data_IF_792097520724
#
_entry.id   IF_792097520724
#
_cell.length_a   1.000
_cell.length_b   1.000
_cell.length_c   1.000
_cell.angle_alpha   90.00
_cell.angle_beta   90.00
_cell.angle_gamma   90.00
#
_symmetry.space_group_name_H-M   'P 1'
#
loop_
_entity.id
_entity.type
_entity.pdbx_description
1 polymer ?
#
# COMPACT_ATOMS: atom_id res chain seq x y z
N UNK A 1 2.39 -9.50 2.58
CA UNK A 1 3.40 -9.54 2.97
C UNK A 1 3.52 -7.84 2.52
N UNK A 2 2.90 -7.19 0.79
CA UNK A 2 3.04 -6.21 0.25
C UNK A 2 1.90 -5.32 0.58
N UNK A 3 0.76 -5.75 1.43
CA UNK A 3 -0.42 -4.83 1.89
C UNK A 3 0.04 -3.72 3.45
N UNK A 4 1.13 -4.79 4.08
CA UNK A 4 1.78 -3.96 5.42
C UNK A 4 2.91 -3.03 4.70
N UNK A 5 3.36 -3.27 3.51
CA UNK A 5 4.06 -1.62 3.46
C UNK A 5 3.55 -0.51 2.80
N UNK A 6 2.45 -1.23 2.23
CA UNK A 6 1.35 -0.18 1.51
C UNK A 6 1.26 1.06 2.60
N UNK A 7 0.21 -0.10 3.99
CA UNK A 7 -0.18 0.70 4.67
C UNK A 7 0.59 1.32 5.31
N UNK A 8 2.42 1.26 5.52
CA UNK A 8 3.16 2.11 6.43
C UNK A 8 3.46 3.24 5.38
N UNK A 9 3.34 3.21 4.24
CA UNK A 9 3.35 4.35 3.39
C UNK A 9 2.24 5.54 3.86
N UNK A 10 0.73 4.93 4.12
CA UNK A 10 -0.56 6.22 4.66
C UNK A 10 0.41 6.28 6.08
N UNK A 11 0.57 5.88 6.56
CA UNK A 11 0.95 6.26 8.25
C UNK A 11 2.55 6.70 8.11
N UNK A 12 3.46 6.99 6.78
CA UNK A 12 4.78 7.58 6.93
C UNK A 12 5.06 9.12 7.91
N UNK A 13 3.83 9.92 7.86
CA UNK A 13 4.61 10.99 8.38
C UNK A 13 4.38 10.58 10.18
N UNK A 14 3.32 9.59 10.49
CA UNK A 14 3.17 9.65 12.15
C UNK A 14 4.76 8.10 12.38
N UNK A 15 5.05 7.61 11.46
CA UNK A 15 6.29 6.97 11.45
C UNK A 15 7.37 7.77 11.80
N UNK A 16 7.65 8.03 10.92
CA UNK A 16 8.48 9.26 10.90
C UNK A 16 8.84 10.44 12.60
N UNK A 17 7.55 10.73 12.73
CA UNK A 17 7.62 11.66 14.30
C UNK A 17 7.81 10.02 15.19
N UNK A 18 7.08 9.47 15.25
CA UNK A 18 7.75 8.38 16.18
C UNK A 18 9.60 7.91 16.40
N UNK A 19 9.88 7.40 15.01
CA UNK A 19 11.26 7.64 14.99
C UNK A 19 12.26 8.89 15.47
N UNK A 20 12.04 9.85 15.15
CA UNK A 20 12.69 11.20 15.54
C UNK A 20 12.44 11.22 17.07
N UNK A 21 11.32 10.66 17.72
CA UNK A 21 11.10 10.98 18.98
C UNK A 21 12.33 9.65 19.73
N UNK A 22 12.33 8.90 19.17
CA UNK A 22 13.21 7.60 19.50
C UNK A 22 14.75 7.51 19.55
N UNK A 23 15.01 8.59 18.76
CA UNK A 23 16.46 8.82 19.11
C UNK A 23 16.83 9.52 19.88
N UNK A 24 16.12 9.96 20.99
CA UNK A 24 16.29 10.47 22.56
C UNK A 24 16.95 8.97 23.45
N UNK A 25 16.97 8.09 23.11
CA UNK A 25 16.67 6.59 24.05
C UNK A 25 18.22 5.89 23.46
N UNK A 26 19.13 5.44 24.98
CA UNK A 26 20.59 5.22 24.77
C UNK A 26 20.56 3.85 23.22
N UNK A 27 19.44 3.10 23.08
CA UNK A 27 19.28 2.09 21.92
C UNK A 27 19.77 2.75 20.54
N UNK A 28 19.63 1.47 19.80
CA UNK A 28 19.37 2.15 18.35
C UNK A 28 17.90 2.04 18.33
N UNK A 29 17.89 3.19 17.80
CA UNK A 29 16.49 3.97 17.49
C UNK A 29 15.33 2.50 16.63
N UNK A 30 16.66 2.25 15.94
CA UNK A 30 15.85 1.19 14.84
C UNK A 30 15.25 -0.36 15.23
N UNK A 31 15.73 -0.60 16.66
CA UNK A 31 15.61 -1.74 17.43
C UNK A 31 13.90 -1.52 18.20
N UNK A 32 13.61 -0.68 18.51
CA UNK A 32 12.13 0.21 19.18
C UNK A 32 11.56 -0.25 18.31
N UNK A 33 10.18 -0.99 19.07
CA UNK A 33 9.25 -1.48 18.67
C UNK A 33 7.92 -0.42 18.58
N UNK A 34 7.40 -0.61 17.42
CA UNK A 34 6.37 0.33 17.42
C UNK A 34 5.05 -0.27 16.72
N UNK A 35 4.16 0.05 17.45
CA UNK A 35 2.65 -0.74 17.62
C UNK A 35 1.85 0.90 16.64
N UNK A 36 1.98 0.51 14.94
CA UNK A 36 1.78 1.61 14.58
C UNK A 36 0.88 0.84 13.11
N UNK A 37 0.85 -0.46 12.49
CA UNK A 37 0.21 -0.89 11.27
C UNK A 37 -0.56 -1.57 12.74
N UNK A 38 -2.06 -1.16 11.92
CA UNK A 38 -3.46 -1.70 12.30
C UNK A 38 -3.53 -3.40 11.89
N UNK A 39 -3.78 -3.52 13.17
CA UNK A 39 -4.08 -5.61 12.86
C UNK A 39 -3.14 -6.17 12.80
N UNK A 40 -1.64 -5.52 12.74
CA UNK A 40 -0.09 -6.53 12.72
C UNK A 40 0.48 -6.40 14.54
N UNK A 41 0.85 -7.39 13.96
CA UNK A 41 1.83 -7.57 15.62
C UNK A 41 2.60 -6.06 15.68
N UNK A 42 2.80 -5.29 16.68
CA UNK A 42 3.94 -4.28 16.82
C UNK A 42 5.45 -5.00 16.76
N UNK A 43 5.95 -4.41 15.59
CA UNK A 43 7.10 -4.96 14.76
C UNK A 43 8.58 -3.82 15.25
N UNK A 44 9.94 -3.61 15.41
CA UNK A 44 11.01 -2.68 15.22
C UNK A 44 10.98 -2.22 13.72
N UNK A 45 11.30 -0.47 14.10
CA UNK A 45 11.03 0.07 13.15
C UNK A 45 12.08 -0.40 11.54
N UNK A 46 13.05 -1.26 12.00
CA UNK A 46 13.84 -1.78 11.05
C UNK A 46 13.22 -2.63 10.18
N UNK A 47 12.28 -2.95 10.69
CA UNK A 47 11.36 -4.17 9.75
C UNK A 47 10.36 -3.38 9.00
N UNK A 48 10.19 -2.35 9.20
CA UNK A 48 9.72 -1.32 7.99
C UNK A 48 10.38 -0.81 6.78
N UNK A 49 9.58 -0.50 5.82
CA UNK A 49 10.15 -0.32 4.56
C UNK A 49 11.27 1.40 5.08
N UNK A 50 12.63 0.80 4.56
CA UNK A 50 13.51 1.42 5.14
C UNK A 50 13.82 2.79 4.72
N UNK A 51 13.26 2.83 2.87
CA UNK A 51 13.10 4.16 3.11
C UNK A 51 12.08 5.66 3.79
N UNK A 52 11.34 4.73 4.48
CA UNK A 52 9.91 5.65 5.13
C UNK A 52 11.43 6.46 6.38
N UNK A 53 12.37 5.57 7.63
CA UNK A 53 12.89 6.17 7.90
C UNK A 53 14.17 6.82 7.98
N UNK A 54 14.52 7.01 6.63
CA UNK A 54 15.67 7.52 6.60
C UNK A 54 15.29 9.32 5.89
N UNK A 55 14.79 9.36 6.57
CA UNK A 55 14.42 11.51 6.18
C UNK A 55 15.40 12.07 6.18
N UNK A 56 16.31 12.05 7.18
CA UNK A 56 17.44 12.76 7.50
C UNK A 56 18.61 12.27 7.12
N UNK A 57 19.01 11.66 6.31
CA UNK A 57 20.67 11.31 5.42
C UNK A 57 20.98 12.32 4.25
N UNK A 58 21.73 12.15 4.25
CA UNK A 58 22.56 13.67 3.85
C UNK A 58 22.26 13.26 1.97
N UNK A 59 21.28 12.47 2.07
CA UNK A 59 21.22 11.87 0.31
C UNK A 59 19.46 11.22 0.83
N UNK A 60 18.33 12.07 0.42
CA UNK A 60 16.64 11.37 1.10
C UNK A 60 17.09 10.39 -0.14
N UNK A 61 16.62 9.27 -0.59
CA UNK A 61 16.00 8.56 -1.56
C UNK A 61 14.84 9.23 -2.40
N UNK A 62 14.63 10.02 -3.83
CA UNK A 62 13.59 10.28 -3.76
C UNK A 62 12.32 9.72 -4.02
N UNK A 63 12.25 8.43 -4.22
CA UNK A 63 11.35 7.51 -4.29
C UNK A 63 10.11 8.00 -3.36
N UNK A 64 10.62 7.92 -1.71
CA UNK A 64 9.74 8.57 -0.77
C UNK A 64 9.37 9.46 -0.83
N UNK A 65 9.65 10.67 -1.35
CA UNK A 65 8.64 11.82 -1.23
C UNK A 65 7.49 11.92 -2.59
N UNK A 66 8.18 10.88 -3.55
CA UNK A 66 7.13 10.71 -4.79
C UNK A 66 5.94 9.75 -4.33
N UNK A 67 6.18 8.79 -4.09
CA UNK A 67 5.39 8.28 -3.20
C UNK A 67 4.56 7.93 -1.79
N UNK A 68 4.88 8.80 -1.19
CA UNK A 68 3.83 9.61 0.03
C UNK A 68 2.99 10.39 -0.91
N UNK A 69 3.51 11.40 -1.59
CA UNK A 69 2.90 12.14 -2.32
C UNK A 69 1.82 11.55 -3.26
N UNK A 70 2.07 10.00 -3.74
CA UNK A 70 1.05 9.50 -4.43
C UNK A 70 -0.24 8.86 -3.73
N UNK A 71 0.52 8.41 -2.41
CA UNK A 71 -0.58 7.71 -1.69
C UNK A 71 -1.34 8.44 -0.68
N UNK A 72 -0.80 9.67 -0.35
CA UNK A 72 -2.02 10.43 -0.20
C UNK A 72 -3.33 11.03 -0.79
N UNK A 73 -2.89 10.83 -1.92
CA UNK A 73 -3.78 10.98 -3.04
C UNK A 73 -4.69 9.74 -3.55
N UNK A 74 -4.18 8.57 -3.27
CA UNK A 74 -5.31 7.64 -2.90
C UNK A 74 -6.72 7.26 -2.58
N UNK A 75 -7.18 8.13 -1.70
CA UNK A 75 -8.65 8.16 -1.21
C UNK A 75 -9.35 8.70 -1.98
N UNK A 76 -8.47 9.80 -3.23
CA UNK A 76 -9.76 10.34 -4.32
C UNK A 76 -9.45 9.89 -5.96
N UNK A 77 -9.23 8.29 -5.02
CA UNK A 77 -9.13 7.89 -6.62
C UNK A 77 -10.58 6.86 -6.94
N UNK A 78 -10.83 6.51 -7.84
CA UNK A 78 -12.05 5.78 -7.74
C UNK A 78 -12.25 4.20 -7.24
N UNK A 79 -10.84 3.80 -7.53
CA UNK A 79 -10.47 1.95 -6.59
C UNK A 79 -9.02 2.02 -6.79
N UNK A 80 -8.48 1.14 -5.74
CA UNK A 80 -7.30 0.96 -5.27
C UNK A 80 -7.33 -0.58 -5.67
N UNK A 81 -6.50 -0.94 -6.81
CA UNK A 81 -6.47 -2.37 -7.13
C UNK A 81 -5.21 -2.83 -6.12
N UNK A 82 -5.19 -4.16 -5.58
CA UNK A 82 -4.34 -4.79 -4.62
C UNK A 82 -3.99 -6.11 -5.44
N UNK A 83 -2.78 -6.12 -5.53
CA UNK A 83 -2.14 -7.66 -5.85
C UNK A 83 -1.95 -8.63 -4.73
N UNK A 84 -2.81 -8.87 -4.09
CA UNK A 84 -3.18 -9.57 -2.69
C UNK A 84 -4.07 -10.15 -2.51
N UNK A 85 -4.67 -10.81 -2.18
CA UNK A 85 -6.14 -11.60 -1.54
C UNK A 85 -6.39 -10.81 0.12
N UNK A 86 -7.95 -10.34 -0.15
CA UNK A 86 -8.25 -9.88 1.24
C UNK A 86 -8.48 -10.76 2.86
N UNK A 87 -8.59 -11.91 2.50
CA UNK A 87 -8.31 -13.23 3.10
C UNK A 87 -6.53 -13.37 3.87
N UNK A 88 -5.89 -12.79 3.19
CA UNK A 88 -4.30 -12.70 3.52
C UNK A 88 -4.10 -11.68 5.20
N UNK A 89 -4.81 -11.00 5.16
CA UNK A 89 -5.13 -9.79 6.05
C UNK A 89 -5.64 -9.61 7.01
N UNK A 90 -4.79 -9.51 7.75
CA UNK A 90 -5.64 -9.44 9.45
C UNK A 90 -6.92 -8.25 9.18
N UNK A 91 -8.56 -8.70 9.64
CA UNK A 91 -9.31 -8.13 9.21
C UNK A 91 -9.13 -6.64 9.76
N UNK A 92 -8.87 -5.84 10.81
CA UNK A 92 -8.85 -4.40 11.57
C UNK A 92 -7.34 -3.82 10.42
N UNK A 93 -6.70 -4.44 9.63
CA UNK A 93 -6.06 -3.70 8.27
C UNK A 93 -6.63 -3.44 6.80
N UNK A 94 -7.59 -4.59 6.89
CA UNK A 94 -8.70 -4.58 6.01
C UNK A 94 -9.36 -3.71 6.31
N UNK A 95 -9.94 -3.62 7.02
CA UNK A 95 -10.81 -2.71 7.63
C UNK A 95 -10.22 -0.84 7.55
N UNK A 96 -8.79 -1.30 8.00
CA UNK A 96 -8.51 0.36 8.03
C UNK A 96 -8.18 0.46 6.42
N UNK A 97 -8.07 -0.05 5.85
CA UNK A 97 -7.82 0.36 3.70
C UNK A 97 -9.21 0.21 3.37
N UNK A 98 -9.85 0.03 3.16
CA UNK A 98 -11.61 0.10 2.77
C UNK A 98 -12.08 1.64 3.83
N UNK A 99 -11.60 2.04 4.75
CA UNK A 99 -11.68 3.32 5.68
C UNK A 99 -11.76 4.28 5.06
N UNK A 100 -9.91 4.46 4.69
CA UNK A 100 -9.15 5.05 3.84
C UNK A 100 -9.55 5.35 2.61
N UNK A 101 -9.89 4.53 1.87
CA UNK A 101 -9.97 4.18 0.22
C UNK A 101 -11.16 4.02 -0.31
N UNK A 102 -11.63 5.06 -1.21
CA UNK A 102 -13.32 4.80 -1.69
C UNK A 102 -13.67 3.38 -2.11
N UNK A 103 -13.18 2.50 -2.86
CA UNK A 103 -12.75 1.08 -3.00
C UNK A 103 -11.54 0.65 -2.80
N UNK A 104 -11.33 -0.96 -2.58
CA UNK A 104 -10.70 -1.51 -2.34
C UNK A 104 -10.62 -2.65 -3.19
N UNK A 105 -10.16 -3.20 -4.00
CA UNK A 105 -10.46 -4.57 -4.69
C UNK A 105 -8.98 -5.16 -4.93
N UNK A 106 -9.44 -6.06 -4.74
CA UNK A 106 -8.36 -7.70 -4.48
C UNK A 106 -8.35 -8.53 -5.51
N UNK A 107 -6.94 -8.58 -6.12
CA UNK A 107 -7.08 -9.29 -7.77
C UNK A 107 -5.84 -10.93 -7.25
N UNK A 108 -5.98 -10.95 -6.85
CA UNK A 108 -4.99 -12.39 -6.36
C UNK A 108 -3.86 -11.96 -6.61
N UNK A 109 -3.10 -13.07 -7.28
CA UNK A 109 -2.17 -13.31 -7.47
C UNK A 109 -1.86 -13.09 -8.80
N UNK A 110 -1.24 -11.99 -9.44
CA UNK A 110 -0.90 -11.81 -11.19
C UNK A 110 -0.25 -12.62 -11.40
N UNK A 111 0.79 -13.26 -10.76
CA UNK A 111 1.52 -14.21 -11.42
C UNK A 111 1.02 -15.68 -11.04
N UNK A 112 0.22 -16.07 -10.83
CA UNK A 112 -0.10 -17.41 -11.67
C UNK A 112 -1.64 -16.83 -12.91
N UNK A 113 -1.26 -17.66 -13.46
CA UNK A 113 -2.24 -17.39 -14.70
C UNK A 113 -3.39 -18.00 -14.35
N UNK A 114 -4.36 -16.96 -14.49
CA UNK A 114 -5.83 -17.47 -13.84
C UNK A 114 -5.91 -18.67 -14.23
N UNK A 115 -6.04 -19.46 -13.03
CA UNK A 115 -6.14 -21.61 -13.02
C UNK A 115 -7.66 -21.87 -13.98
N UNK A 116 -7.50 -21.47 -15.52
CA UNK A 116 -8.79 -21.57 -16.37
C UNK A 116 -9.89 -21.45 -15.73
N UNK A 117 -9.83 -20.30 -15.47
CA UNK A 117 -11.00 -19.43 -14.16
C UNK A 117 -12.01 -19.54 -15.11
N UNK A 118 -13.12 -20.50 -15.51
CA UNK A 118 -13.87 -20.74 -16.74
C UNK A 118 -14.08 -19.73 -17.24
N UNK A 119 -14.28 -18.77 -18.24
CA UNK A 119 -14.84 -17.23 -18.77
C UNK A 119 -14.80 -16.49 -18.28
N UNK A 120 -15.94 -16.73 -16.78
CA UNK A 120 -17.17 -15.80 -15.99
C UNK A 120 -15.80 -14.19 -15.14
N UNK A 121 -15.12 -14.99 -14.73
CA UNK A 121 -14.64 -14.26 -13.92
C UNK A 121 -13.76 -13.13 -14.53
N UNK A 122 -12.91 -13.17 -15.82
CA UNK A 122 -12.60 -12.00 -16.20
C UNK A 122 -14.06 -11.55 -17.01
N UNK A 123 -14.77 -12.21 -17.46
CA UNK A 123 -16.16 -11.19 -17.62
C UNK A 123 -16.70 -10.04 -16.60
N UNK A 124 -16.44 -10.59 -15.49
CA UNK A 124 -17.06 -9.94 -14.29
C UNK A 124 -16.40 -8.70 -13.84
N UNK A 125 -15.18 -8.79 -14.07
CA UNK A 125 -14.22 -8.13 -13.94
C UNK A 125 -14.69 -6.45 -14.46
N UNK A 126 -15.12 -6.95 -16.00
CA UNK A 126 -15.49 -5.92 -16.74
C UNK A 126 -16.28 -4.82 -16.19
N UNK A 127 -17.47 -5.53 -15.59
CA UNK A 127 -18.64 -4.71 -14.90
C UNK A 127 -18.22 -3.76 -13.59
N UNK A 128 -16.62 -4.12 -12.50
CA UNK A 128 -16.03 -3.35 -11.95
C UNK A 128 -15.52 -2.14 -12.86
N UNK A 129 -15.26 -1.78 -13.79
CA UNK A 129 -14.13 -0.71 -14.63
C UNK A 129 -15.19 0.09 -14.84
N UNK A 130 -14.70 1.14 -14.94
CA UNK A 130 -15.10 2.48 -15.57
C UNK A 130 -15.45 2.61 -16.98
N UNK A 131 -16.45 3.22 -17.42
CA UNK A 131 -16.99 3.13 -18.38
C UNK A 131 -15.88 3.49 -19.71
N UNK A 132 -15.44 2.32 -20.63
CA UNK A 132 -14.92 2.64 -21.74
C UNK A 132 -13.16 2.53 -21.09
N UNK A 133 -12.85 1.68 -19.83
CA UNK A 133 -11.58 1.62 -19.44
C UNK A 133 -10.73 0.46 -20.42
N UNK A 134 -11.83 -0.30 -21.14
CA UNK A 134 -10.94 -1.58 -21.71
C UNK A 134 -10.40 -0.78 -23.16
N UNK A 135 -11.34 0.33 -23.69
CA UNK A 135 -10.72 0.42 -24.71
C UNK A 135 -9.89 1.78 -24.92
N UNK A 136 -9.91 2.48 -24.03
CA UNK A 136 -8.79 3.60 -23.36
C UNK A 136 -7.45 2.98 -23.57
N UNK A 137 -7.19 2.07 -22.59
CA UNK A 137 -6.13 0.97 -22.12
C UNK A 137 -5.43 0.54 -23.05
N UNK A 138 -6.45 -0.12 -24.20
CA UNK A 138 -5.90 -1.09 -25.60
C UNK A 138 -5.25 -0.28 -26.38
N UNK A 139 -5.84 0.85 -26.54
CA UNK A 139 -5.23 1.66 -27.66
C UNK A 139 -3.72 2.14 -27.39
N UNK A 140 -3.78 3.09 -26.23
CA UNK A 140 -2.85 4.15 -26.23
C UNK A 140 -1.77 3.79 -24.40
N UNK A 141 -1.96 2.45 -24.16
CA UNK A 141 -0.60 1.58 -23.00
C UNK A 141 -0.55 2.94 -21.72
N UNK A 142 -1.33 4.11 -21.91
CA UNK A 142 -1.19 5.51 -21.06
C UNK A 142 -2.22 5.46 -20.24
N UNK A 143 -2.05 5.26 -18.73
CA UNK A 143 -3.23 6.03 -18.05
C UNK A 143 -2.74 7.60 -17.52
N UNK A 144 -3.49 8.29 -18.14
CA UNK A 144 -3.16 9.61 -18.13
C UNK A 144 -4.10 10.55 -17.54
N UNK A 145 -4.24 11.95 -17.25
CA UNK A 145 -4.11 11.82 -15.57
C UNK A 145 -5.44 11.55 -14.87
#
# INVERSE_FOLDING_TARGET
MIDSDFVAYFQIDLIQELFANAKEDYGHPEDQIADILPGLSPIPFKDLPHEIILKNQSNPDPVVPLLSSRVKKLPQASAVLLNSYEELNPTLLTNYLKSNLQNVLYVGSLTQSPPAFGADATDRLKDYLPDGFAERTRKHGKVVP
#
